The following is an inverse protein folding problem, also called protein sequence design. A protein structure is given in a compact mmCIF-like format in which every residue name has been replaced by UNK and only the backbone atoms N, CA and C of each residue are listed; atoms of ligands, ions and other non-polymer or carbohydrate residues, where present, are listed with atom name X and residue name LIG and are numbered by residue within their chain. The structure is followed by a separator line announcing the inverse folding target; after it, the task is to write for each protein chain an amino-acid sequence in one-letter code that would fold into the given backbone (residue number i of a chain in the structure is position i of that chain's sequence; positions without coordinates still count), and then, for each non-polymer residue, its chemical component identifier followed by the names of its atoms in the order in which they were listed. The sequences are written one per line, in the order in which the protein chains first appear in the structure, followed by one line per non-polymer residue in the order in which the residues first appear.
data_IF_689886118835
#
_entry.id   IF_689886118835
#
_cell.length_a   1.000
_cell.length_b   1.000
_cell.length_c   1.000
_cell.angle_alpha   90.00
_cell.angle_beta   90.00
_cell.angle_gamma   90.00
#
_symmetry.space_group_name_H-M   'P 1'
#
loop_
_entity.id
_entity.type
_entity.pdbx_description
1 polymer ?
#
# COMPACT_ATOMS: atom_id res chain seq x y z
N UNK A 1 22.66 -11.34 -39.09
CA UNK A 1 21.88 -10.45 -38.49
C UNK A 1 21.08 -11.26 -37.96
N UNK A 2 21.05 -10.79 -36.35
CA UNK A 2 20.02 -11.06 -34.91
C UNK A 2 20.56 -10.24 -33.77
N UNK A 3 22.10 -9.54 -34.21
CA UNK A 3 22.57 -8.76 -32.67
C UNK A 3 22.45 -7.15 -32.30
N UNK A 4 21.23 -6.75 -33.17
CA UNK A 4 20.97 -5.00 -32.94
C UNK A 4 20.98 -4.93 -32.04
N UNK A 5 20.35 -5.40 -30.82
CA UNK A 5 19.83 -4.81 -29.03
C UNK A 5 20.07 -6.54 -27.94
N UNK A 6 21.67 -5.92 -28.24
CA UNK A 6 21.87 -6.45 -26.76
C UNK A 6 21.44 -6.97 -25.56
N UNK A 7 20.41 -7.73 -24.43
CA UNK A 7 20.08 -7.87 -23.79
C UNK A 7 20.22 -6.93 -22.30
N UNK A 8 20.96 -6.13 -22.33
CA UNK A 8 21.40 -5.12 -21.09
C UNK A 8 20.69 -3.69 -22.23
N UNK A 9 20.70 -3.71 -23.73
CA UNK A 9 20.45 -2.41 -24.20
C UNK A 9 18.89 -2.37 -24.46
N UNK A 10 18.26 -3.54 -24.22
CA UNK A 10 16.44 -3.62 -23.81
C UNK A 10 16.49 -3.80 -22.29
N UNK A 11 17.09 -4.24 -21.34
CA UNK A 11 16.38 -3.66 -19.86
C UNK A 11 16.96 -1.94 -19.49
N UNK A 12 18.08 -1.73 -20.22
CA UNK A 12 18.27 -0.32 -20.21
C UNK A 12 16.84 0.75 -20.82
N UNK A 13 16.20 0.09 -22.25
CA UNK A 13 15.08 0.77 -22.83
C UNK A 13 13.90 0.47 -22.11
N UNK A 14 14.07 -0.87 -21.21
CA UNK A 14 12.41 -1.09 -20.95
C UNK A 14 12.01 -1.45 -19.53
N UNK A 15 13.66 -1.13 -19.39
CA UNK A 15 13.73 -1.20 -17.25
C UNK A 15 12.93 -0.55 -16.85
N UNK A 16 13.29 0.24 -15.19
CA UNK A 16 12.70 1.06 -14.44
C UNK A 16 13.59 2.83 -14.25
N UNK A 17 12.57 3.40 -15.36
CA UNK A 17 13.38 5.01 -15.73
C UNK A 17 13.97 4.83 -17.11
N UNK A 18 13.47 3.93 -17.65
CA UNK A 18 14.18 3.62 -19.27
C UNK A 18 13.18 4.71 -19.98
N UNK A 19 14.15 5.21 -21.35
CA UNK A 19 13.81 5.61 -22.86
C UNK A 19 12.34 5.25 -22.82
N UNK A 20 11.77 4.32 -22.72
CA UNK A 20 10.55 3.81 -23.53
C UNK A 20 9.49 4.58 -23.30
N UNK A 21 8.74 4.69 -24.29
CA UNK A 21 7.35 5.53 -23.97
C UNK A 21 6.65 4.65 -23.45
N UNK A 22 5.86 5.17 -22.84
CA UNK A 22 4.44 4.21 -21.70
C UNK A 22 3.60 3.60 -22.47
N UNK A 23 3.25 4.04 -23.66
CA UNK A 23 2.25 3.14 -24.70
C UNK A 23 2.95 1.68 -24.99
N UNK A 24 4.51 1.41 -24.54
CA UNK A 24 5.36 0.26 -24.98
C UNK A 24 5.77 -0.24 -23.45
N UNK A 25 5.02 0.06 -23.02
CA UNK A 25 5.13 -0.21 -21.44
C UNK A 25 4.08 -1.36 -21.42
N UNK A 26 4.46 -2.88 -20.73
CA UNK A 26 3.25 -3.34 -19.67
C UNK A 26 3.11 -2.73 -18.51
N UNK A 27 1.47 -3.15 -18.39
CA UNK A 27 0.94 -2.53 -17.43
C UNK A 27 1.68 -2.95 -15.59
N UNK A 28 2.96 -3.61 -15.65
CA UNK A 28 3.13 -3.42 -14.46
C UNK A 28 4.51 -3.14 -14.72
N UNK A 29 5.03 -2.58 -15.76
CA UNK A 29 6.42 -1.46 -15.76
C UNK A 29 5.92 -0.31 -15.47
N UNK A 30 4.49 -0.01 -16.26
CA UNK A 30 3.77 1.43 -16.33
C UNK A 30 3.57 1.73 -14.72
N UNK A 31 3.12 0.63 -13.94
CA UNK A 31 2.57 1.01 -12.19
C UNK A 31 4.09 1.16 -11.54
N UNK A 32 5.14 0.24 -11.91
CA UNK A 32 6.06 0.56 -11.31
C UNK A 32 7.29 1.65 -12.00
N UNK A 33 7.30 2.31 -12.82
CA UNK A 33 7.49 3.81 -12.92
C UNK A 33 6.58 4.84 -12.33
N UNK A 34 5.59 4.82 -12.31
CA UNK A 34 4.53 5.78 -11.45
C UNK A 34 4.33 5.73 -9.98
N UNK A 35 5.06 3.94 -9.59
CA UNK A 35 5.39 4.23 -7.88
C UNK A 35 3.84 3.51 -7.83
N UNK A 36 3.04 3.05 -7.82
CA UNK A 36 1.66 2.82 -8.23
C UNK A 36 1.63 1.28 -7.14
N UNK A 37 2.01 1.36 -5.92
CA UNK A 37 1.60 0.40 -5.48
C UNK A 37 0.42 -0.76 -5.24
N UNK A 38 0.57 -1.86 -5.17
CA UNK A 38 -0.07 -2.76 -5.51
C UNK A 38 -1.67 -2.84 -4.37
N UNK A 39 -1.30 -2.01 -3.71
CA UNK A 39 -2.47 -1.50 -2.19
C UNK A 39 -3.28 0.05 -2.99
N UNK A 40 -2.45 0.98 -3.38
CA UNK A 40 -3.13 1.94 -3.69
C UNK A 40 -4.35 2.42 -4.07
N UNK A 41 -5.30 1.34 -4.08
CA UNK A 41 -6.74 1.60 -4.13
C UNK A 41 -7.50 0.74 -2.94
N UNK A 42 -6.79 0.27 -2.43
CA UNK A 42 -6.94 -0.04 -0.73
C UNK A 42 -7.48 1.15 -0.05
N UNK A 43 -8.55 1.94 -0.62
CA UNK A 43 -9.52 2.47 0.46
C UNK A 43 -8.89 2.49 1.83
N UNK A 44 -8.55 2.91 2.60
CA UNK A 44 -7.79 3.28 4.03
C UNK A 44 -9.12 3.91 4.61
N UNK A 45 -10.75 2.84 4.22
CA UNK A 45 -11.67 3.61 4.03
C UNK A 45 -12.05 3.78 5.78
N UNK A 46 -11.99 4.83 6.11
CA UNK A 46 -12.63 5.71 7.03
C UNK A 46 -13.62 5.28 7.94
N UNK A 47 -13.26 3.51 8.51
CA UNK A 47 -13.23 3.24 9.59
C UNK A 47 -12.35 2.73 10.75
N UNK A 48 -13.28 3.12 11.80
CA UNK A 48 -12.88 3.40 13.01
C UNK A 48 -11.60 1.57 13.63
N UNK A 49 -9.97 1.59 13.54
CA UNK A 49 -9.35 1.16 13.60
C UNK A 49 -9.66 -0.15 15.01
N UNK A 50 -9.99 -1.28 14.51
CA UNK A 50 -10.30 -2.38 15.08
C UNK A 50 -9.86 -2.30 16.39
N UNK A 51 -8.10 -1.81 16.79
CA UNK A 51 -7.23 -1.40 18.25
C UNK A 51 -8.17 -0.01 18.32
N UNK A 52 -8.74 0.64 18.00
CA UNK A 52 -9.59 1.90 18.55
C UNK A 52 -10.49 1.73 19.15
N UNK A 53 -11.50 0.73 18.08
CA UNK A 53 -12.76 -0.08 19.17
C UNK A 53 -12.46 -0.74 20.24
N UNK A 54 -11.50 -1.53 20.42
CA UNK A 54 -11.18 -2.51 21.32
C UNK A 54 -10.64 -1.70 22.73
N UNK A 55 -9.80 -0.53 22.23
CA UNK A 55 -8.93 0.48 23.16
C UNK A 55 -10.46 1.20 23.81
N UNK A 56 -11.54 1.55 23.40
CA UNK A 56 -12.64 2.62 23.67
C UNK A 56 -13.52 1.51 24.87
N UNK A 57 -13.83 0.24 24.32
CA UNK A 57 -14.37 -0.47 25.45
C UNK A 57 -13.79 -1.05 26.53
N UNK A 58 -12.40 -1.35 26.18
CA UNK A 58 -11.28 -1.44 27.59
C UNK A 58 -11.70 -0.50 28.77
N UNK A 59 -11.74 0.88 28.24
CA UNK A 59 -11.69 2.25 28.99
C UNK A 59 -13.33 2.25 29.28
N UNK A 60 -14.21 1.69 28.60
CA UNK A 60 -15.82 1.90 29.51
C UNK A 60 -15.99 0.93 30.70
N UNK A 61 -15.10 -0.26 30.51
CA UNK A 61 -15.29 -0.96 31.46
C UNK A 61 -14.10 -1.04 32.73
N UNK A 62 -13.65 -0.55 32.21
CA UNK A 62 -12.52 -0.16 33.14
C UNK A 62 -13.11 0.97 33.78
N UNK A 63 -13.47 2.22 33.89
CA UNK A 63 -14.36 3.04 33.88
C UNK A 63 -15.53 2.63 35.27
N UNK A 64 -16.59 1.40 34.65
CA UNK A 64 -17.38 1.29 35.03
C UNK A 64 -17.27 0.31 36.54
N UNK A 65 -15.87 -0.49 36.03
CA UNK A 65 -15.63 -1.41 36.93
C UNK A 65 -15.04 -0.86 38.16
N UNK A 66 -14.03 0.22 38.07
CA UNK A 66 -14.12 1.72 38.77
C UNK A 66 -15.07 2.33 39.82
N UNK A 67 -15.86 2.63 39.28
CA UNK A 67 -17.16 3.27 39.95
C UNK A 67 -17.95 2.40 40.80
N UNK A 68 -17.89 1.12 39.95
CA UNK A 68 -18.71 0.28 41.62
C UNK A 68 -17.31 0.04 42.33
N UNK A 69 -16.42 -0.20 42.08
CA UNK A 69 -15.36 -0.85 43.44
C UNK A 69 -15.67 0.58 44.38
N UNK A 70 -15.53 1.92 43.55
CA UNK A 70 -15.53 2.46 44.97
C UNK A 70 -16.99 3.04 45.26
N UNK A 71 -17.78 2.85 44.94
CA UNK A 71 -19.20 2.76 45.07
C UNK A 71 -19.92 1.78 46.22
N UNK A 72 -18.99 1.16 46.19
CA UNK A 72 -19.32 -0.32 47.37
C UNK A 72 -18.54 -0.14 48.69
#
# INVERSE_FOLDING_TARGET
MDDSMTAGELRRRYGPGGSAPDSDLTASQLRARHNIHNNSFKNDGNGMSPTVIVALIVLIVAAVGAMMKFSS
#
